data_IF_744039211005
#
_entry.id   IF_744039211005
#
_cell.length_a   1.000
_cell.length_b   1.000
_cell.length_c   1.000
_cell.angle_alpha   90.00
_cell.angle_beta   90.00
_cell.angle_gamma   90.00
#
_symmetry.space_group_name_H-M   'P 1'
#
loop_
_entity.id
_entity.type
_entity.pdbx_description
1 polymer ?
#
# COMPACT_ATOMS: atom_id res chain seq x y z
N UNK A 1 -10.52 -123.83 -33.34
CA UNK A 1 -10.83 -122.94 -32.21
C UNK A 1 -10.45 -121.54 -32.51
N UNK A 2 -10.71 -120.14 -31.97
CA UNK A 2 -10.07 -118.69 -31.97
C UNK A 2 -9.34 -118.69 -31.24
N UNK A 3 -8.71 -117.11 -31.35
CA UNK A 3 -9.51 -116.17 -30.08
C UNK A 3 -9.15 -114.87 -31.24
N UNK A 4 -9.82 -113.80 -29.98
CA UNK A 4 -10.29 -112.75 -30.86
C UNK A 4 -9.37 -111.40 -30.95
N UNK A 5 -9.29 -110.70 -31.30
CA UNK A 5 -8.19 -109.11 -30.89
C UNK A 5 -9.34 -108.52 -30.82
N UNK A 6 -9.17 -108.28 -29.35
CA UNK A 6 -9.95 -106.89 -28.93
C UNK A 6 -9.35 -105.53 -28.84
N UNK A 7 -9.69 -105.17 -29.83
CA UNK A 7 -9.80 -103.30 -29.58
C UNK A 7 -9.97 -102.63 -28.43
N UNK A 8 -9.10 -101.80 -28.50
CA UNK A 8 -8.56 -101.58 -26.66
C UNK A 8 -9.26 -99.86 -27.03
N UNK A 9 -10.13 -99.46 -27.08
CA UNK A 9 -10.81 -97.95 -26.89
C UNK A 9 -9.51 -97.03 -25.86
N UNK A 10 -8.79 -96.43 -26.95
CA UNK A 10 -8.47 -95.16 -26.61
C UNK A 10 -8.51 -94.45 -25.06
N UNK A 11 -7.04 -93.82 -24.65
CA UNK A 11 -7.00 -92.97 -24.01
C UNK A 11 -6.82 -91.82 -24.34
N UNK A 12 -6.53 -91.50 -25.43
CA UNK A 12 -6.55 -90.45 -26.51
C UNK A 12 -7.49 -88.99 -26.16
N UNK A 13 -8.54 -88.84 -25.58
CA UNK A 13 -9.41 -87.88 -25.62
C UNK A 13 -9.11 -87.53 -24.13
N UNK A 14 -8.01 -88.12 -23.36
CA UNK A 14 -8.09 -87.12 -21.94
C UNK A 14 -7.00 -86.48 -22.11
N UNK A 15 -5.70 -86.63 -23.10
CA UNK A 15 -5.14 -85.98 -23.04
C UNK A 15 -5.12 -84.81 -23.98
N UNK A 16 -5.62 -84.93 -25.20
CA UNK A 16 -5.98 -83.83 -25.85
C UNK A 16 -7.19 -82.83 -24.87
N UNK A 17 -8.03 -83.22 -24.05
CA UNK A 17 -8.74 -82.09 -23.41
C UNK A 17 -7.51 -81.42 -22.09
N UNK A 18 -6.91 -82.37 -21.68
CA UNK A 18 -6.16 -81.30 -20.42
C UNK A 18 -4.48 -80.27 -21.81
N UNK A 19 -4.43 -80.61 -22.46
CA UNK A 19 -3.15 -80.20 -23.80
C UNK A 19 -4.30 -78.65 -24.27
N UNK A 20 -5.48 -78.75 -24.38
CA UNK A 20 -6.93 -77.53 -24.65
C UNK A 20 -6.96 -76.84 -23.56
N UNK A 21 -6.86 -77.52 -22.22
CA UNK A 21 -7.44 -76.71 -21.25
C UNK A 21 -6.20 -75.82 -21.06
N UNK A 22 -4.55 -76.32 -20.93
CA UNK A 22 -3.35 -75.78 -20.67
C UNK A 22 -3.18 -74.66 -21.63
N UNK A 23 -3.68 -74.82 -23.16
CA UNK A 23 -3.66 -74.11 -24.36
C UNK A 23 -4.78 -72.53 -23.73
N UNK A 24 -5.83 -72.83 -23.47
CA UNK A 24 -7.30 -72.06 -23.01
C UNK A 24 -6.33 -71.13 -21.73
N UNK A 25 -6.03 -71.64 -21.00
CA UNK A 25 -5.09 -71.05 -19.69
C UNK A 25 -4.04 -70.57 -20.13
N UNK A 26 -3.01 -70.33 -21.47
CA UNK A 26 -1.90 -70.04 -21.44
C UNK A 26 -2.52 -68.55 -22.27
N UNK A 27 -3.55 -68.74 -23.39
CA UNK A 27 -4.66 -68.03 -24.23
C UNK A 27 -5.00 -66.69 -23.08
N UNK A 28 -5.49 -67.52 -21.90
CA UNK A 28 -6.22 -66.37 -21.05
C UNK A 28 -5.14 -65.47 -20.38
N UNK A 29 -3.79 -66.20 -19.96
CA UNK A 29 -3.05 -65.54 -19.36
C UNK A 29 -2.35 -64.57 -19.84
N UNK A 30 -1.74 -64.63 -21.58
CA UNK A 30 -1.80 -64.08 -22.41
C UNK A 30 -2.47 -62.58 -22.65
N UNK A 31 -4.13 -62.49 -23.11
CA UNK A 31 -4.92 -61.61 -22.72
C UNK A 31 -4.89 -60.72 -21.32
N UNK A 32 -4.93 -61.25 -19.58
CA UNK A 32 -4.34 -60.64 -18.68
C UNK A 32 -3.18 -60.21 -18.90
N UNK A 33 -2.18 -60.40 -19.48
CA UNK A 33 -0.98 -59.19 -18.90
C UNK A 33 -0.78 -58.43 -20.25
N UNK A 34 -1.82 -58.59 -21.29
CA UNK A 34 -2.16 -57.46 -22.15
C UNK A 34 -2.56 -56.64 -21.20
N UNK A 35 -3.85 -56.82 -21.04
CA UNK A 35 -4.74 -55.72 -19.96
C UNK A 35 -4.50 -55.19 -19.09
N UNK A 36 -2.69 -55.90 -18.61
CA UNK A 36 -2.37 -55.02 -17.30
C UNK A 36 -1.29 -54.17 -17.71
N UNK A 37 -0.74 -54.65 -19.10
CA UNK A 37 0.22 -53.89 -19.04
C UNK A 37 -0.65 -52.39 -19.98
N UNK A 38 -1.95 -52.42 -20.80
CA UNK A 38 -2.59 -51.31 -21.18
C UNK A 38 -3.04 -50.21 -20.05
N UNK A 39 -3.54 -51.41 -18.30
CA UNK A 39 -3.96 -50.62 -17.51
C UNK A 39 -2.37 -49.73 -16.83
N UNK A 40 -1.11 -50.38 -16.65
CA UNK A 40 -0.29 -49.70 -16.09
C UNK A 40 -0.15 -48.46 -17.06
N UNK A 41 0.05 -48.95 -18.66
CA UNK A 41 0.11 -47.64 -19.38
C UNK A 41 -0.63 -46.34 -19.38
N UNK A 42 -1.82 -46.79 -19.07
CA UNK A 42 -2.65 -45.59 -18.95
C UNK A 42 -2.89 -45.02 -17.58
N UNK A 43 -2.11 -45.64 -16.77
CA UNK A 43 -1.91 -44.97 -15.34
C UNK A 43 -1.00 -43.94 -15.18
N UNK A 44 0.49 -44.78 -15.98
CA UNK A 44 1.74 -43.91 -16.14
C UNK A 44 1.36 -42.40 -16.79
N UNK A 45 0.57 -42.75 -18.11
CA UNK A 45 0.47 -41.71 -19.30
C UNK A 45 -0.51 -40.61 -18.33
N UNK A 46 -1.54 -40.81 -17.41
CA UNK A 46 -2.45 -40.27 -16.44
C UNK A 46 -1.17 -39.04 -15.63
N UNK A 47 -0.84 -40.30 -14.96
CA UNK A 47 0.25 -39.60 -14.06
C UNK A 47 1.36 -38.46 -14.84
N UNK A 48 1.95 -38.85 -16.01
CA UNK A 48 2.98 -37.93 -16.58
C UNK A 48 1.73 -36.59 -16.92
N UNK A 49 0.88 -36.70 -17.77
CA UNK A 49 -0.10 -35.36 -17.57
C UNK A 49 -0.59 -34.81 -16.65
N UNK A 50 -1.21 -35.02 -15.31
CA UNK A 50 -1.15 -34.30 -14.27
C UNK A 50 0.13 -33.83 -13.88
N UNK A 51 1.30 -34.19 -14.35
CA UNK A 51 2.79 -33.67 -13.52
C UNK A 51 2.85 -32.57 -14.70
N UNK A 52 2.61 -33.17 -16.21
CA UNK A 52 2.88 -31.53 -16.74
C UNK A 52 1.93 -30.62 -16.88
N UNK A 53 0.56 -30.60 -16.67
CA UNK A 53 -0.43 -30.09 -16.34
C UNK A 53 0.06 -28.59 -14.86
N UNK A 54 0.12 -29.56 -13.99
CA UNK A 54 0.78 -28.91 -12.89
C UNK A 54 2.03 -28.14 -12.74
N UNK A 55 3.03 -28.34 -14.31
CA UNK A 55 4.21 -28.15 -14.12
C UNK A 55 4.20 -26.74 -14.90
N UNK A 56 3.05 -26.24 -15.80
CA UNK A 56 2.62 -25.46 -16.94
C UNK A 56 1.85 -24.42 -15.61
N UNK A 57 0.88 -24.78 -15.03
CA UNK A 57 -0.09 -24.16 -14.29
C UNK A 57 0.60 -23.19 -13.32
N UNK A 58 1.54 -24.09 -12.21
CA UNK A 58 2.17 -23.22 -11.15
C UNK A 58 2.97 -22.40 -11.58
N UNK A 59 3.82 -22.19 -12.69
CA UNK A 59 4.34 -20.72 -12.71
C UNK A 59 3.95 -19.68 -13.07
N UNK A 60 2.81 -20.42 -14.12
CA UNK A 60 1.57 -19.53 -14.76
C UNK A 60 0.84 -18.19 -13.97
N UNK A 61 0.16 -18.87 -13.07
CA UNK A 61 0.20 -18.39 -11.90
C UNK A 61 0.53 -17.38 -10.95
N UNK A 62 2.27 -18.37 -9.94
CA UNK A 62 2.51 -17.32 -9.73
C UNK A 62 3.46 -15.97 -10.47
N UNK A 63 3.51 -16.31 -12.13
CA UNK A 63 3.92 -15.09 -12.79
C UNK A 63 3.12 -13.95 -12.59
N UNK A 64 1.32 -14.38 -13.01
CA UNK A 64 0.43 -13.16 -12.59
C UNK A 64 0.33 -13.10 -11.52
N UNK A 65 0.49 -13.53 -10.21
CA UNK A 65 1.03 -13.37 -8.98
C UNK A 65 1.87 -12.37 -8.50
N UNK A 66 2.90 -12.63 -9.04
CA UNK A 66 4.04 -11.63 -8.89
C UNK A 66 4.02 -10.11 -9.55
N UNK A 67 3.31 -10.28 -11.24
CA UNK A 67 3.38 -9.12 -11.70
C UNK A 67 2.03 -8.44 -11.30
N UNK A 68 1.10 -8.95 -10.66
CA UNK A 68 0.03 -7.70 -9.93
C UNK A 68 0.44 -6.90 -8.48
N UNK A 69 1.47 -7.94 -8.06
CA UNK A 69 2.35 -7.45 -6.57
C UNK A 69 3.23 -6.45 -6.82
N UNK A 70 3.80 -6.54 -7.88
CA UNK A 70 4.19 -5.67 -8.49
C UNK A 70 4.44 -4.48 -9.05
N UNK A 71 2.66 -4.87 -9.65
CA UNK A 71 1.88 -3.52 -10.03
C UNK A 71 1.14 -2.61 -8.63
N UNK A 72 0.88 -3.07 -8.06
CA UNK A 72 0.04 -2.76 -6.77
C UNK A 72 1.36 -1.90 -5.86
N UNK A 73 2.80 -2.60 -5.54
CA UNK A 73 3.84 -1.79 -5.11
C UNK A 73 4.32 -0.80 -5.66
N UNK A 74 4.29 -0.78 -7.25
CA UNK A 74 4.51 0.62 -8.19
C UNK A 74 3.66 1.86 -7.72
N UNK A 75 2.33 1.22 -7.84
CA UNK A 75 1.24 2.39 -7.71
C UNK A 75 1.72 2.90 -6.06
N UNK A 76 1.39 2.11 -4.89
CA UNK A 76 1.61 2.08 -3.61
C UNK A 76 2.89 3.38 -3.32
N UNK A 77 3.95 2.81 -3.96
CA UNK A 77 5.12 3.89 -4.24
C UNK A 77 5.02 5.36 -4.78
N UNK A 78 4.27 5.49 -5.87
CA UNK A 78 3.90 6.33 -6.50
C UNK A 78 2.52 7.14 -6.02
N UNK A 79 1.66 6.59 -5.13
CA UNK A 79 0.83 7.22 -4.32
C UNK A 79 1.69 8.14 -2.85
N UNK A 80 2.45 7.32 -2.16
CA UNK A 80 3.54 7.74 -1.21
C UNK A 80 4.56 9.04 -1.71
N UNK A 81 5.04 9.09 -2.78
CA UNK A 81 6.04 10.06 -3.52
C UNK A 81 5.04 11.51 -3.37
N UNK A 82 3.86 11.15 -4.32
CA UNK A 82 3.04 12.39 -4.04
C UNK A 82 2.45 13.01 -3.33
N UNK A 83 2.10 11.79 -2.01
CA UNK A 83 1.82 12.30 -0.46
C UNK A 83 2.67 13.27 0.33
N UNK A 84 4.48 12.90 -0.25
CA UNK A 84 5.64 13.31 0.90
C UNK A 84 5.46 14.45 -0.05
N UNK A 85 5.39 15.00 -1.71
CA UNK A 85 5.63 16.05 -1.99
C UNK A 85 4.87 16.89 -1.61
N UNK A 86 2.96 16.40 -1.79
CA UNK A 86 2.10 17.88 -0.84
C UNK A 86 2.06 18.18 0.73
N UNK A 87 3.01 16.95 1.43
CA UNK A 87 2.79 17.07 3.01
C UNK A 87 4.03 18.36 3.04
N UNK A 88 5.36 18.00 2.08
CA UNK A 88 6.59 19.09 1.42
C UNK A 88 6.15 20.61 1.14
N UNK A 89 4.81 20.65 0.51
CA UNK A 89 4.25 22.16 -0.09
C UNK A 89 3.29 22.37 0.81
N UNK A 90 2.75 21.76 2.09
CA UNK A 90 2.06 22.00 2.67
C UNK A 90 2.90 22.77 3.81
N UNK A 91 3.62 22.12 4.42
CA UNK A 91 4.69 22.88 5.25
C UNK A 91 5.27 23.89 4.82
N UNK A 92 5.67 24.63 3.61
CA UNK A 92 6.31 25.51 3.09
C UNK A 92 5.09 26.40 3.21
N UNK A 93 3.85 26.18 2.48
CA UNK A 93 3.17 27.54 2.65
C UNK A 93 2.83 27.70 3.64
N UNK A 94 2.58 26.95 5.00
CA UNK A 94 2.50 27.28 6.50
C UNK A 94 3.59 27.98 6.82
N UNK A 95 4.63 28.06 6.61
CA UNK A 95 5.65 28.42 7.01
C UNK A 95 5.85 30.03 6.28
N UNK A 96 5.85 30.02 5.01
CA UNK A 96 5.29 31.45 4.71
C UNK A 96 4.04 32.23 5.25
N UNK A 97 2.94 31.43 5.77
CA UNK A 97 1.58 32.02 6.36
C UNK A 97 2.24 32.88 7.24
N UNK A 98 2.85 31.88 8.36
CA UNK A 98 3.59 32.20 9.76
C UNK A 98 4.74 33.47 9.59
N UNK A 99 5.37 33.65 8.29
CA UNK A 99 6.29 34.39 8.21
C UNK A 99 5.33 36.06 7.93
N UNK A 100 4.43 35.55 7.03
CA UNK A 100 3.51 36.61 6.74
C UNK A 100 2.68 37.59 7.94
N UNK A 101 2.03 36.87 8.71
CA UNK A 101 1.58 37.17 9.35
C UNK A 101 2.48 37.76 10.78
N UNK A 102 4.05 37.10 11.28
CA UNK A 102 4.68 37.66 11.97
C UNK A 102 5.22 39.28 11.61
N UNK A 103 5.50 39.15 10.06
CA UNK A 103 5.54 40.34 9.09
C UNK A 103 4.79 41.52 9.61
N UNK A 104 3.26 41.17 9.28
CA UNK A 104 1.98 41.90 9.26
C UNK A 104 1.93 42.14 10.70
N UNK A 105 2.24 41.71 11.88
CA UNK A 105 2.08 41.79 13.44
C UNK A 105 3.10 42.84 13.52
N UNK A 106 4.50 42.62 13.41
CA UNK A 106 5.36 43.23 13.20
C UNK A 106 5.02 44.92 12.91
N UNK A 107 4.59 45.54 11.45
CA UNK A 107 4.63 46.34 10.93
C UNK A 107 3.14 47.16 11.56
N UNK A 108 2.04 46.42 12.16
CA UNK A 108 1.60 46.76 13.29
C UNK A 108 1.81 47.38 14.34
N UNK A 109 2.58 46.69 15.19
CA UNK A 109 3.10 47.00 16.46
C UNK A 109 4.16 48.50 16.30
N UNK A 110 5.09 48.30 15.07
CA UNK A 110 5.78 49.51 14.92
C UNK A 110 5.21 50.71 14.44
N UNK A 111 3.86 50.55 13.89
CA UNK A 111 3.09 51.54 13.33
C UNK A 111 2.38 52.36 14.98
N UNK A 112 2.04 51.45 15.49
CA UNK A 112 0.90 51.93 16.42
C UNK A 112 1.83 52.17 17.44
N UNK A 113 3.43 51.63 18.09
CA UNK A 113 4.28 52.54 18.86
C UNK A 113 4.63 53.64 18.64
N UNK A 114 4.59 54.17 17.40
CA UNK A 114 5.23 55.42 16.90
C UNK A 114 4.00 56.40 16.74
N UNK A 115 3.11 56.21 16.17
CA UNK A 115 1.71 57.17 16.58
C UNK A 115 1.39 57.40 17.87
N UNK A 116 1.84 56.33 18.76
CA UNK A 116 1.55 56.13 20.69
C UNK A 116 2.88 57.43 21.12
N UNK A 117 4.32 56.78 20.39
CA UNK A 117 5.15 58.34 20.76
C UNK A 117 4.69 59.53 20.12
N UNK A 118 4.42 59.60 19.30
CA UNK A 118 4.44 60.92 18.63
C UNK A 118 2.81 61.43 19.56
N UNK A 119 1.85 61.07 19.84
CA UNK A 119 0.81 61.50 20.65
C UNK A 119 1.66 62.28 21.88
N UNK A 120 2.45 61.40 22.40
CA UNK A 120 2.99 61.49 23.92
C UNK A 120 3.90 62.68 23.91
N UNK A 121 4.84 62.75 22.81
CA UNK A 121 5.32 64.14 22.65
C UNK A 121 4.30 65.43 22.07
N UNK A 122 3.18 65.16 21.24
CA UNK A 122 2.27 66.31 21.33
C UNK A 122 1.67 66.70 22.63
N UNK A 123 1.33 65.86 23.48
CA UNK A 123 0.93 66.01 24.46
C UNK A 123 1.54 66.74 26.06
N UNK A 124 2.40 66.24 25.44
CA UNK A 124 3.83 66.78 26.18
C UNK A 124 3.90 68.48 26.29
N UNK A 125 3.65 68.59 24.83
CA UNK A 125 4.00 69.86 24.74
C UNK A 125 2.80 70.78 24.69
N UNK A 126 1.70 70.54 25.01
CA UNK A 126 0.79 70.81 25.18
C UNK A 126 0.04 71.08 26.79
N UNK A 127 1.10 70.23 27.60
CA UNK A 127 1.24 70.39 28.58
C UNK A 127 2.00 71.86 28.88
N UNK A 128 3.43 71.41 28.52
CA UNK A 128 4.44 72.59 28.33
C UNK A 128 3.86 74.15 27.89
N UNK A 129 3.27 74.41 26.87
CA UNK A 129 2.47 75.22 26.53
C UNK A 129 1.47 76.17 27.24
N UNK A 130 0.53 75.03 28.01
CA UNK A 130 -0.07 75.21 29.36
C UNK A 130 0.35 75.88 30.61
N UNK A 131 1.31 74.85 30.83
CA UNK A 131 2.31 75.30 31.91
C UNK A 131 3.01 76.75 32.07
N UNK A 132 3.42 77.39 30.64
CA UNK A 132 3.90 78.14 30.12
C UNK A 132 2.93 79.62 30.45
N UNK A 133 2.00 79.46 29.90
CA UNK A 133 1.18 80.80 29.84
C UNK A 133 0.84 80.72 31.27
N UNK A 134 -0.03 79.72 31.54
CA UNK A 134 -0.33 79.89 33.50
C UNK A 134 0.90 80.55 34.39
N UNK A 135 2.20 80.45 33.73
CA UNK A 135 3.27 80.93 34.50
C UNK A 135 3.38 82.10 34.23
N UNK A 136 3.25 82.82 32.70
CA UNK A 136 3.07 84.15 32.57
C UNK A 136 2.16 84.62 32.81
N UNK A 137 0.71 84.03 33.15
CA UNK A 137 -0.39 85.24 33.92
C UNK A 137 0.01 85.68 35.05
N UNK A 138 0.31 84.22 35.72
CA UNK A 138 0.64 84.80 37.10
C UNK A 138 1.91 85.53 37.98
N UNK A 139 2.67 85.51 36.83
CA UNK A 139 3.75 86.76 36.98
C UNK A 139 3.20 88.32 36.46
N UNK A 140 2.50 88.57 35.38
CA UNK A 140 1.64 89.42 35.08
C UNK A 140 1.01 89.85 35.90
N UNK A 141 -0.11 88.91 36.59
CA UNK A 141 -0.59 89.89 37.51
C UNK A 141 -0.09 90.06 38.94
N UNK A 142 0.98 89.37 39.42
CA UNK A 142 2.05 90.00 40.18
C UNK A 142 2.22 91.34 39.65
N UNK A 143 2.89 91.78 38.60
CA UNK A 143 3.69 93.14 38.32
C UNK A 143 2.30 94.12 38.91
N UNK A 144 1.13 93.91 38.62
CA UNK A 144 -0.47 94.21 38.54
C UNK A 144 -0.64 94.37 40.39
N UNK A 145 0.08 94.36 41.06
CA UNK A 145 0.21 93.71 42.76
C UNK A 145 -1.15 92.94 42.83
N UNK A 146 -1.78 92.40 42.23
CA UNK A 146 -2.96 91.62 41.99
C UNK A 146 -2.21 90.10 42.36
N UNK A 147 -2.58 89.18 43.56
CA UNK A 147 -2.77 88.35 43.97
C UNK A 147 -3.34 86.99 42.98
N UNK A 148 -3.11 86.12 42.54
CA UNK A 148 -3.72 85.05 41.78
C UNK A 148 -4.74 84.05 42.57
N UNK A 149 -4.88 84.44 43.87
CA UNK A 149 -5.96 83.91 45.04
C UNK A 149 -6.79 84.44 45.25
N UNK A 150 -6.73 86.08 44.87
CA UNK A 150 -8.02 87.19 45.04
C UNK A 150 -8.84 87.29 43.97
N UNK A 151 -9.04 85.93 43.09
CA UNK A 151 -9.98 85.88 42.31
C UNK A 151 -10.00 84.34 42.11
#
# INVERSE_FOLDING_TARGET
>A
MPPKKKTKKTPKKKTAEKENDLEEKYRHSVLDIAVLQDHILSRQYKTMQTELTSKVERPEKEASQLKEELELSKEKQKREQVEQEKDAIIVGLQHKLDNLETDYEKILIETLDSLTSQLSVARRGWEDKSTALHQNYKELLAEFGLKALDI
#
